data_IF_494206498674
#
_entry.id   IF_494206498674
#
_cell.length_a   1.000
_cell.length_b   1.000
_cell.length_c   1.000
_cell.angle_alpha   90.00
_cell.angle_beta   90.00
_cell.angle_gamma   90.00
#
_symmetry.space_group_name_H-M   'P 1'
#
loop_
_entity.id
_entity.type
_entity.pdbx_description
1 polymer ?
#
# COMPACT_ATOMS: atom_id res chain seq x y z
N UNK A 1 56.65 32.22 -28.76
CA UNK A 1 57.13 30.76 -27.92
C UNK A 1 56.37 31.25 -26.77
N UNK A 2 54.77 30.55 -26.39
CA UNK A 2 54.19 29.57 -25.56
C UNK A 2 53.44 30.60 -24.55
N UNK A 3 52.20 30.67 -24.73
CA UNK A 3 51.05 30.53 -23.71
C UNK A 3 50.91 29.82 -22.80
N UNK A 4 50.95 30.27 -21.55
CA UNK A 4 50.69 29.27 -20.17
C UNK A 4 48.80 29.56 -20.26
N UNK A 5 48.35 28.30 -21.25
CA UNK A 5 46.78 27.87 -20.83
C UNK A 5 46.81 26.98 -19.27
N UNK A 6 46.13 26.21 -18.81
CA UNK A 6 45.68 25.64 -17.62
C UNK A 6 45.88 26.23 -16.41
N UNK A 7 45.12 26.67 -15.48
CA UNK A 7 44.22 25.53 -14.62
C UNK A 7 42.89 26.47 -13.46
N UNK A 8 41.93 26.91 -14.63
CA UNK A 8 41.11 27.39 -14.02
C UNK A 8 39.95 26.18 -13.63
N UNK A 9 40.25 25.26 -12.66
CA UNK A 9 39.30 24.62 -12.39
C UNK A 9 38.48 24.74 -11.55
N UNK A 10 37.00 25.28 -12.22
CA UNK A 10 35.63 25.43 -11.84
C UNK A 10 35.12 24.33 -11.55
N UNK A 11 35.44 23.93 -10.04
CA UNK A 11 34.37 23.55 -9.58
C UNK A 11 33.30 23.57 -8.86
N UNK A 12 32.22 23.62 -10.23
CA UNK A 12 30.92 23.67 -9.96
C UNK A 12 30.31 22.30 -9.49
N UNK A 13 30.33 22.61 -8.00
CA UNK A 13 29.44 21.34 -7.30
C UNK A 13 28.14 21.57 -7.32
N UNK A 14 27.33 20.90 -8.38
CA UNK A 14 25.93 20.49 -8.05
C UNK A 14 25.26 19.48 -7.07
N UNK A 15 24.97 20.41 -6.19
CA UNK A 15 24.01 20.28 -4.84
C UNK A 15 23.21 19.64 -5.59
N UNK A 16 22.84 18.59 -6.13
CA UNK A 16 21.40 17.92 -6.03
C UNK A 16 21.04 17.52 -4.69
N UNK A 17 19.99 18.32 -4.45
CA UNK A 17 19.13 17.92 -2.54
C UNK A 17 18.14 17.23 -4.08
N UNK A 18 18.46 15.96 -3.37
CA UNK A 18 17.16 14.84 -3.73
C UNK A 18 16.25 15.21 -2.78
N UNK A 19 15.44 15.67 -2.89
CA UNK A 19 13.55 15.36 -2.30
C UNK A 19 13.77 14.08 -1.18
N UNK A 20 13.11 14.56 -0.30
CA UNK A 20 13.11 13.37 0.70
C UNK A 20 11.80 12.69 -0.06
N UNK A 21 11.57 11.43 0.21
CA UNK A 21 10.59 10.82 -0.09
C UNK A 21 9.03 11.07 1.06
N UNK A 22 7.69 11.60 0.51
CA UNK A 22 7.09 12.29 1.36
C UNK A 22 5.65 11.11 1.36
N UNK A 23 4.88 11.41 2.31
CA UNK A 23 3.34 10.22 2.16
C UNK A 23 2.73 10.39 1.24
N UNK A 24 2.27 9.05 0.84
CA UNK A 24 1.92 8.97 -0.84
C UNK A 24 2.38 8.74 -1.71
N UNK A 25 3.94 9.10 -1.61
CA UNK A 25 4.96 8.86 -2.91
C UNK A 25 4.61 7.39 -3.25
N UNK A 26 4.96 7.32 -4.38
CA UNK A 26 4.64 5.77 -5.39
C UNK A 26 6.39 5.18 -4.78
N UNK A 27 6.64 4.04 -5.14
CA UNK A 27 7.73 3.32 -4.51
C UNK A 27 7.26 1.49 -4.40
N UNK A 28 8.70 0.97 -4.95
CA UNK A 28 8.65 -0.62 -5.04
C UNK A 28 8.82 -1.25 -4.25
N UNK A 29 9.96 -0.62 -3.02
CA UNK A 29 10.58 -1.19 -1.90
C UNK A 29 10.70 -0.14 -0.78
N UNK A 30 10.51 -0.64 0.84
CA UNK A 30 10.32 0.30 1.76
C UNK A 30 11.73 1.09 1.90
N UNK A 31 12.73 0.71 1.15
CA UNK A 31 13.66 1.72 0.86
C UNK A 31 13.79 3.02 0.02
N UNK A 32 13.05 3.02 -0.84
CA UNK A 32 12.72 4.32 -1.81
C UNK A 32 11.63 5.32 -0.25
N UNK A 33 11.31 4.67 0.14
CA UNK A 33 10.43 5.65 0.84
C UNK A 33 11.31 5.97 2.76
N UNK A 34 12.00 5.57 3.11
CA UNK A 34 13.40 5.98 3.64
C UNK A 34 14.31 4.71 4.24
N UNK A 35 15.36 5.55 3.74
CA UNK A 35 16.54 4.44 4.13
C UNK A 35 16.70 3.87 5.66
N UNK A 36 15.73 4.50 6.58
CA UNK A 36 15.83 4.33 8.17
C UNK A 36 14.59 3.62 8.69
N UNK A 37 14.38 3.29 7.26
CA UNK A 37 13.17 2.24 8.26
C UNK A 37 11.64 3.09 8.82
N UNK A 38 11.59 4.44 9.09
CA UNK A 38 10.51 5.15 9.48
C UNK A 38 9.27 5.25 8.47
N UNK A 39 9.48 4.77 7.34
CA UNK A 39 8.43 4.48 6.35
C UNK A 39 9.03 3.28 5.74
N UNK A 40 7.39 2.48 5.25
CA UNK A 40 7.20 1.52 4.36
C UNK A 40 6.72 1.76 3.31
N UNK A 41 7.13 0.84 2.22
CA UNK A 41 6.30 0.86 1.22
C UNK A 41 5.40 0.10 1.13
N UNK A 42 4.16 0.42 0.97
CA UNK A 42 2.82 -0.03 0.50
C UNK A 42 2.62 -0.56 -0.56
N UNK A 43 3.19 -1.71 -0.95
CA UNK A 43 2.76 -2.08 -2.34
C UNK A 43 1.63 -3.18 -2.69
N UNK A 44 0.74 -2.83 -1.14
CA UNK A 44 -0.76 -3.67 -1.47
C UNK A 44 -1.42 -2.42 -2.94
N UNK A 45 -1.05 -1.29 -2.49
CA UNK A 45 -1.70 0.13 -3.23
C UNK A 45 -1.54 -0.15 -4.91
N UNK A 46 -1.99 1.24 -5.59
CA UNK A 46 -1.09 0.93 -6.97
C UNK A 46 -0.05 1.86 -7.09
N UNK A 47 1.12 1.18 -7.97
CA UNK A 47 2.07 1.82 -8.04
C UNK A 47 3.06 2.02 -6.08
N UNK A 48 2.82 1.80 -5.38
CA UNK A 48 2.86 1.46 -4.05
C UNK A 48 2.85 2.69 -3.57
N UNK A 49 2.88 3.05 -2.14
CA UNK A 49 2.51 3.76 -1.22
C UNK A 49 3.60 4.18 0.02
N UNK A 50 4.39 4.93 0.08
CA UNK A 50 4.94 5.46 1.28
C UNK A 50 3.95 6.17 2.55
N UNK A 51 4.43 4.78 3.11
CA UNK A 51 3.22 5.77 4.49
C UNK A 51 3.96 4.97 5.54
N UNK A 52 3.28 5.08 6.69
CA UNK A 52 3.63 4.66 8.11
C UNK A 52 2.54 4.15 8.61
N UNK A 53 2.80 2.40 8.88
CA UNK A 53 1.91 1.67 9.52
C UNK A 53 1.79 1.40 10.96
N UNK A 54 0.60 1.54 11.49
CA UNK A 54 0.44 1.15 12.54
C UNK A 54 0.44 2.77 13.48
N UNK A 55 0.31 3.81 12.41
CA UNK A 55 0.40 5.20 13.78
C UNK A 55 -0.68 5.26 14.56
N UNK A 56 -0.25 6.43 15.34
CA UNK A 56 -1.06 6.60 16.65
C UNK A 56 -1.10 7.57 15.99
N UNK A 57 -2.57 8.25 17.12
CA UNK A 57 -3.15 9.50 16.60
C UNK A 57 -1.50 10.62 16.93
N UNK A 58 -1.92 11.70 15.97
CA UNK A 58 -1.12 13.00 16.16
C UNK A 58 0.10 12.94 15.55
N UNK A 59 0.49 11.50 14.96
CA UNK A 59 2.25 10.96 15.07
C UNK A 59 3.00 10.86 13.55
N UNK A 60 1.71 10.98 12.86
CA UNK A 60 1.63 11.20 11.32
C UNK A 60 2.93 12.89 10.75
N UNK A 61 3.55 12.18 9.93
CA UNK A 61 4.22 13.16 9.19
C UNK A 61 3.37 14.45 9.09
N UNK A 62 4.13 15.43 8.96
CA UNK A 62 3.47 16.77 8.52
C UNK A 62 2.56 16.79 7.50
N UNK A 63 2.81 16.08 6.41
CA UNK A 63 2.09 15.86 5.04
C UNK A 63 0.92 14.95 5.37
N UNK A 64 1.10 14.69 6.06
CA UNK A 64 -0.22 12.80 6.42
C UNK A 64 -1.45 12.82 7.98
N UNK A 65 -1.73 12.18 7.76
CA UNK A 65 -3.01 12.06 8.71
C UNK A 65 -3.24 10.58 9.34
N UNK A 66 -3.31 10.50 10.50
CA UNK A 66 -3.22 8.97 11.02
C UNK A 66 -4.93 8.52 10.35
N UNK A 67 -5.15 7.61 9.50
CA UNK A 67 -6.61 6.77 9.28
C UNK A 67 -6.03 5.37 9.34
N UNK A 68 -7.31 5.08 10.47
CA UNK A 68 -7.95 3.82 11.04
C UNK A 68 -9.15 3.45 9.59
N UNK A 69 -8.60 2.10 9.09
CA UNK A 69 -9.10 1.24 8.61
C UNK A 69 -10.02 -0.03 8.96
N UNK A 70 -11.14 -0.39 8.88
CA UNK A 70 -11.97 -1.31 8.96
C UNK A 70 -12.08 -1.60 10.50
N UNK A 71 -12.60 -0.34 11.15
CA UNK A 71 -12.62 -0.59 12.48
C UNK A 71 -13.49 -1.38 12.80
N UNK A 72 -14.71 -1.70 12.24
CA UNK A 72 -15.61 -2.55 13.10
C UNK A 72 -15.75 -4.32 12.51
N UNK A 73 -15.49 -5.07 12.96
CA UNK A 73 -14.90 -4.98 14.43
C UNK A 73 -13.74 -4.87 14.81
N UNK A 74 -13.60 -3.93 15.88
CA UNK A 74 -12.26 -3.25 16.01
C UNK A 74 -10.74 -3.83 15.85
N UNK A 75 -10.84 -5.82 16.42
CA UNK A 75 -9.81 -6.09 16.07
C UNK A 75 -9.33 -6.69 14.90
N UNK A 76 -9.94 -6.07 13.37
CA UNK A 76 -9.49 -6.06 12.77
C UNK A 76 -8.96 -5.09 11.83
N UNK A 77 -9.28 -3.93 12.95
CA UNK A 77 -9.03 -2.36 12.59
C UNK A 77 -7.27 -2.45 12.19
N UNK A 78 -6.90 -1.38 11.36
CA UNK A 78 -4.81 -1.19 11.33
C UNK A 78 -5.45 0.26 10.64
N UNK A 79 -4.27 0.87 11.19
CA UNK A 79 -3.49 2.41 10.78
C UNK A 79 -2.61 2.74 9.70
N UNK A 80 -2.81 3.75 9.70
CA UNK A 80 -1.64 4.07 8.18
C UNK A 80 -2.01 5.21 8.29
N UNK A 81 -0.56 6.35 8.06
CA UNK A 81 -0.68 7.65 7.90
C UNK A 81 -1.23 7.66 6.06
N UNK A 82 -2.18 8.88 5.41
CA UNK A 82 -2.55 8.71 4.35
C UNK A 82 -2.15 10.32 4.56
N UNK A 83 -1.64 10.71 3.01
CA UNK A 83 -1.29 11.88 2.30
C UNK A 83 -2.97 12.89 2.90
N UNK A 84 -2.98 14.12 3.43
CA UNK A 84 -3.91 14.54 3.50
C UNK A 84 -4.13 15.90 1.96
N UNK A 85 -5.12 16.01 1.60
CA UNK A 85 -5.52 16.54 0.53
C UNK A 85 -6.49 17.71 0.80
N UNK A 86 -6.75 18.78 -0.25
CA UNK A 86 -7.61 19.80 -0.44
C UNK A 86 -8.50 19.18 -1.22
N UNK A 87 -7.96 18.70 -2.74
CA UNK A 87 -8.75 18.07 -3.85
C UNK A 87 -7.93 16.73 -4.57
N UNK A 88 -8.45 16.49 -5.43
CA UNK A 88 -7.75 14.92 -6.31
C UNK A 88 -6.38 15.88 -6.80
N UNK A 89 -5.93 16.99 -7.36
CA UNK A 89 -4.92 17.40 -7.51
C UNK A 89 -4.00 17.07 -6.98
N UNK A 90 -3.89 17.37 -5.55
CA UNK A 90 -2.77 17.30 -4.08
C UNK A 90 -2.36 15.41 -4.53
N UNK A 91 -3.58 14.92 -4.61
CA UNK A 91 -3.31 13.17 -4.94
C UNK A 91 -2.64 12.38 -6.20
N UNK A 92 -1.79 11.42 -5.81
CA UNK A 92 -0.87 11.32 -7.04
C UNK A 92 -1.90 10.45 -7.71
N UNK A 93 -1.47 10.08 -9.41
CA UNK A 93 -2.83 9.60 -10.43
C UNK A 93 -2.73 8.35 -9.68
N UNK A 94 -4.42 7.91 -9.82
CA UNK A 94 -4.85 6.59 -9.30
C UNK A 94 -5.51 6.47 -8.02
N UNK A 95 -5.09 8.47 -7.27
CA UNK A 95 -5.97 8.25 -6.06
C UNK A 95 -7.04 9.32 -6.16
N UNK A 96 -7.72 9.45 -5.53
CA UNK A 96 -8.98 10.30 -5.03
C UNK A 96 -8.99 11.25 -3.49
N UNK A 97 -9.48 12.22 -3.34
CA UNK A 97 -9.17 13.12 -1.96
C UNK A 97 -10.27 12.93 -1.94
N UNK A 98 -10.56 12.14 -0.27
CA UNK A 98 -11.84 11.61 0.07
C UNK A 98 -12.15 12.11 1.54
N UNK A 99 -13.34 12.41 2.07
CA UNK A 99 -13.16 12.57 3.69
C UNK A 99 -13.80 10.96 4.03
N UNK A 100 -13.55 10.82 5.70
CA UNK A 100 -14.00 9.74 6.00
C UNK A 100 -15.57 9.74 6.01
N UNK A 101 -15.96 11.15 5.69
CA UNK A 101 -17.88 10.79 5.52
C UNK A 101 -18.17 10.69 4.11
N UNK A 102 -17.47 10.25 2.81
CA UNK A 102 -17.49 10.25 1.73
C UNK A 102 -18.34 9.13 1.45
N UNK A 103 -19.65 9.25 0.69
CA UNK A 103 -19.82 7.86 0.42
C UNK A 103 -19.57 6.45 -0.87
N UNK A 104 -17.92 7.17 -0.88
CA UNK A 104 -17.13 6.43 -1.65
C UNK A 104 -16.34 5.07 -0.78
N UNK A 105 -16.44 6.01 0.29
CA UNK A 105 -15.49 5.04 1.77
C UNK A 105 -16.49 4.78 2.65
N UNK A 106 -17.60 3.57 2.35
CA UNK A 106 -18.49 2.23 3.08
C UNK A 106 -18.19 1.47 2.42
N UNK A 107 -18.73 0.59 3.85
CA UNK A 107 -18.86 -0.86 2.93
C UNK A 107 -20.03 -0.90 1.81
N UNK A 108 -20.27 -1.32 1.47
CA UNK A 108 -20.93 -1.42 0.55
C UNK A 108 -21.99 -2.73 1.19
N UNK A 109 -21.85 -3.63 1.37
CA UNK A 109 -22.14 -4.81 2.51
C UNK A 109 -22.94 -3.59 3.88
N UNK A 110 -22.53 -3.33 4.14
CA UNK A 110 -23.01 -2.70 5.80
C UNK A 110 -23.60 -1.04 5.65
N UNK A 111 -22.90 -0.56 4.87
CA UNK A 111 -23.26 0.90 4.60
C UNK A 111 -22.15 1.56 5.90
N UNK A 112 -21.86 1.16 6.23
CA UNK A 112 -20.92 1.46 7.48
C UNK A 112 -19.29 2.61 6.46
N UNK A 113 -19.03 2.99 7.17
CA UNK A 113 -17.69 3.60 7.03
C UNK A 113 -16.83 2.76 7.36
N UNK A 114 -16.02 2.73 6.09
CA UNK A 114 -14.45 1.77 6.43
C UNK A 114 -13.31 2.51 6.62
N UNK A 115 -13.02 4.08 6.88
CA UNK A 115 -12.35 4.41 7.22
C UNK A 115 -12.50 5.50 8.29
N UNK A 116 -11.77 6.00 9.14
CA UNK A 116 -11.66 6.85 9.92
C UNK A 116 -10.34 8.07 10.37
N UNK A 117 -10.31 9.48 10.07
CA UNK A 117 -9.50 9.84 11.11
C UNK A 117 -9.15 9.84 12.17
N UNK A 118 -8.04 9.60 13.25
CA UNK A 118 -8.05 9.14 14.24
C UNK A 118 -6.82 10.20 15.10
N UNK A 119 -6.71 10.81 14.00
CA UNK A 119 -5.74 12.40 14.85
C UNK A 119 -6.35 13.32 15.74
N UNK A 120 -6.24 13.55 17.02
CA UNK A 120 -6.76 14.73 17.86
C UNK A 120 -6.82 16.00 17.66
N UNK A 121 -5.82 16.26 16.70
CA UNK A 121 -5.53 17.84 16.41
C UNK A 121 -6.36 18.26 15.08
N UNK A 122 -6.80 17.34 14.67
CA UNK A 122 -7.68 17.50 13.47
C UNK A 122 -9.24 17.08 12.93
N UNK A 123 -10.10 17.83 12.66
CA UNK A 123 -11.67 17.97 12.76
C UNK A 123 -11.59 16.76 11.66
N UNK A 124 -12.21 14.88 11.88
CA UNK A 124 -12.17 14.14 11.10
C UNK A 124 -13.25 14.32 10.51
N UNK A 125 -14.19 15.10 10.31
CA UNK A 125 -15.66 15.16 9.40
C UNK A 125 -14.83 15.71 8.51
N UNK A 126 -13.84 17.52 8.18
CA UNK A 126 -13.30 18.02 7.21
C UNK A 126 -12.09 17.49 7.04
N UNK A 127 -11.53 16.71 7.43
CA UNK A 127 -9.92 16.21 7.11
C UNK A 127 -9.97 14.58 6.05
N UNK A 128 -9.33 15.38 4.85
CA UNK A 128 -9.66 14.53 3.71
C UNK A 128 -8.35 13.95 3.33
N UNK A 129 -7.84 12.31 2.43
CA UNK A 129 -6.76 12.27 2.63
C UNK A 129 -7.28 11.31 1.18
N UNK A 130 -5.63 11.03 0.59
CA UNK A 130 -5.77 10.55 -0.77
C UNK A 130 -6.15 9.13 -0.46
N UNK A 131 -6.88 8.29 -1.44
CA UNK A 131 -7.06 7.04 -1.30
C UNK A 131 -7.06 6.24 -2.71
N UNK A 132 -6.46 5.52 -2.75
CA UNK A 132 -6.74 4.94 -4.34
C UNK A 132 -8.17 4.84 -4.77
N UNK A 133 -8.10 5.34 -5.55
CA UNK A 133 -9.12 4.77 -6.69
C UNK A 133 -9.41 3.49 -6.47
N UNK A 134 -10.55 2.45 -6.30
CA UNK A 134 -11.10 1.46 -6.97
C UNK A 134 -10.79 1.12 -8.58
N UNK A 135 -9.98 1.29 -8.99
CA UNK A 135 -9.91 0.75 -10.21
C UNK A 135 -9.89 -0.52 -10.44
N UNK A 136 -11.42 -0.62 -11.12
CA UNK A 136 -12.68 -1.43 -11.78
C UNK A 136 -10.97 -1.87 -12.56
N UNK A 137 -10.38 -3.39 -11.77
CA UNK A 137 -9.64 -4.18 -12.63
C UNK A 137 -10.61 -4.53 -14.07
N UNK A 138 -10.43 -4.20 -15.01
CA UNK A 138 -11.03 -5.08 -16.14
C UNK A 138 -9.89 -6.53 -15.80
N UNK A 139 -11.00 -7.28 -15.49
CA UNK A 139 -10.65 -8.53 -15.24
C UNK A 139 -9.31 -8.65 -16.32
N UNK A 140 -8.17 -9.31 -15.94
CA UNK A 140 -7.25 -8.99 -16.97
C UNK A 140 -7.59 -9.52 -17.98
N UNK A 141 -7.54 -8.81 -18.95
CA UNK A 141 -7.55 -9.14 -20.45
C UNK A 141 -7.10 -10.40 -20.62
N UNK A 142 -7.46 -11.39 -20.77
CA UNK A 142 -7.37 -13.03 -20.73
C UNK A 142 -5.88 -12.82 -22.04
N UNK A 143 -4.61 -12.67 -21.77
CA UNK A 143 -3.87 -12.68 -22.87
C UNK A 143 -4.39 -14.19 -23.91
N UNK A 144 -4.97 -13.07 -24.98
CA UNK A 144 -6.19 -14.24 -26.48
C UNK A 144 -4.89 -15.21 -26.77
N UNK A 145 -5.26 -16.30 -25.87
CA UNK A 145 -4.04 -17.34 -26.48
C UNK A 145 -4.09 -17.27 -27.86
N UNK A 146 -3.47 -16.48 -28.66
CA UNK A 146 -3.01 -17.15 -29.81
C UNK A 146 -2.72 -18.53 -30.27
N UNK A 147 -3.52 -19.67 -30.48
CA UNK A 147 -3.51 -20.83 -31.03
C UNK A 147 -2.16 -21.12 -32.03
N UNK A 148 -1.43 -21.24 -31.49
CA UNK A 148 0.05 -22.17 -31.99
C UNK A 148 0.02 -23.71 -32.10
N UNK A 149 -0.96 -24.38 -32.75
CA UNK A 149 -0.71 -25.23 -32.76
C UNK A 149 0.77 -26.03 -32.86
N UNK A 150 1.20 -26.79 -32.04
CA UNK A 150 1.93 -27.75 -31.72
C UNK A 150 1.59 -28.85 -32.86
N UNK A 151 2.04 -29.44 -33.99
CA UNK A 151 1.94 -30.72 -33.78
C UNK A 151 2.16 -32.05 -33.25
N UNK A 152 1.32 -33.04 -32.65
CA UNK A 152 0.77 -34.30 -32.20
C UNK A 152 1.86 -34.99 -32.61
N UNK A 153 2.82 -35.58 -31.61
CA UNK A 153 3.35 -37.18 -31.79
C UNK A 153 4.51 -37.57 -30.70
N UNK A 154 3.67 -38.30 -29.99
CA UNK A 154 4.48 -39.41 -28.90
C UNK A 154 3.84 -39.63 -27.85
N UNK A 155 2.82 -40.55 -28.09
CA UNK A 155 2.85 -41.68 -26.77
C UNK A 155 3.86 -42.31 -26.21
N UNK A 156 4.06 -42.27 -24.75
CA UNK A 156 4.36 -43.31 -24.13
C UNK A 156 3.49 -43.02 -22.64
N UNK A 157 3.05 -44.65 -21.97
CA UNK A 157 2.36 -44.59 -21.06
C UNK A 157 3.80 -44.78 -19.82
N UNK A 158 3.54 -44.55 -18.65
CA UNK A 158 3.90 -45.36 -17.24
C UNK A 158 3.32 -44.90 -16.32
N UNK A 159 2.49 -45.78 -15.24
CA UNK A 159 1.81 -45.51 -14.33
C UNK A 159 2.90 -45.78 -13.11
N UNK A 160 2.76 -45.21 -11.85
CA UNK A 160 2.44 -45.69 -10.54
C UNK A 160 2.09 -45.25 -9.52
N UNK A 161 2.02 -45.74 -8.65
CA UNK A 161 1.31 -45.31 -7.36
C UNK A 161 2.14 -44.28 -6.28
N UNK A 162 1.13 -43.16 -5.75
CA UNK A 162 0.62 -43.51 -4.02
C UNK A 162 1.66 -43.15 -3.15
N UNK A 163 1.01 -42.24 -2.26
CA UNK A 163 1.29 -42.77 -1.00
C UNK A 163 -0.05 -41.17 -0.11
N UNK A 164 -0.30 -41.74 0.78
CA UNK A 164 -1.20 -41.47 1.43
C UNK A 164 -0.61 -40.41 2.36
N UNK A 165 -1.24 -40.23 3.38
CA UNK A 165 -1.11 -39.67 5.01
C UNK A 165 -0.74 -37.83 5.31
N UNK A 166 -1.08 -37.27 5.87
CA UNK A 166 -1.87 -37.10 7.60
C UNK A 166 -3.45 -35.99 7.68
N UNK A 167 -3.95 -36.35 7.62
CA UNK A 167 -4.73 -35.65 8.50
C UNK A 167 -4.39 -35.19 9.80
N UNK A 168 -4.15 -33.95 10.44
CA UNK A 168 -4.61 -33.10 11.70
C UNK A 168 -5.51 -32.59 12.31
N UNK A 169 -6.37 -33.66 12.41
CA UNK A 169 -7.33 -33.15 13.46
C UNK A 169 -7.36 -32.20 14.88
N UNK A 170 -7.30 -30.80 14.40
CA UNK A 170 -7.54 -29.85 15.62
C UNK A 170 -8.90 -29.76 16.74
N UNK A 171 -8.60 -31.46 17.41
CA UNK A 171 -9.29 -31.31 18.63
C UNK A 171 -9.57 -29.92 19.34
N UNK A 172 -10.67 -29.29 19.62
CA UNK A 172 -11.24 -28.34 20.39
C UNK A 172 -10.96 -28.67 21.72
N UNK A 173 -10.13 -28.24 22.84
CA UNK A 173 -10.34 -28.07 24.17
C UNK A 173 -11.10 -26.87 24.23
N UNK A 174 -12.49 -27.43 25.50
CA UNK A 174 -13.57 -26.51 25.70
C UNK A 174 -13.70 -26.60 27.38
N UNK A 175 -12.38 -26.33 28.56
CA UNK A 175 -12.56 -26.23 29.64
C UNK A 175 -11.33 -25.14 30.40
N UNK A 176 -11.87 -23.70 30.67
CA UNK A 176 -11.69 -23.41 31.72
C UNK A 176 -12.39 -22.27 32.17
N UNK A 177 -13.05 -22.97 33.32
CA UNK A 177 -14.35 -22.67 34.10
C UNK A 177 -13.92 -22.20 35.29
N UNK A 178 -14.33 -21.05 35.86
CA UNK A 178 -14.03 -20.42 37.27
C UNK A 178 -12.77 -19.51 37.63
N UNK A 179 -13.21 -18.43 37.58
CA UNK A 179 -12.66 -17.87 38.98
C UNK A 179 -13.54 -16.50 39.39
N UNK A 180 -14.15 -16.60 40.63
CA UNK A 180 -14.78 -15.97 41.16
C UNK A 180 -14.34 -14.30 41.49
#
# INVERSE_FOLDING_TARGET
MRAPLFLAAAFVGLLSVGCAPEIGDGCETSIDCSVNNDRICDISQPGGYCTVRACDPDTCPEEGTCVEWRYDPDRTSVTYCMKRCSDDGDCRGGYQCLASSDPELVDLSTGSPIARVVDLDRDPDTTKFCVAEATVTPAAETPDSGTSTPADSGTESVDDAGTADAGLDMSVDPDADLGA
#
